data_IF_769205652632
#
_entry.id   IF_769205652632
#
_cell.length_a   1.000
_cell.length_b   1.000
_cell.length_c   1.000
_cell.angle_alpha   90.00
_cell.angle_beta   90.00
_cell.angle_gamma   90.00
#
_symmetry.space_group_name_H-M   'P 1'
#
loop_
_entity.id
_entity.type
_entity.pdbx_description
1 polymer ?
#
# COMPACT_ATOMS: atom_id res chain seq x y z
N UNK A 1 -60.90 29.36 -40.67
CA UNK A 1 -61.34 28.26 -39.47
C UNK A 1 -62.50 27.79 -38.74
N UNK A 2 -63.67 29.05 -39.33
CA UNK A 2 -64.73 28.66 -39.47
C UNK A 2 -65.30 27.37 -39.92
N UNK A 3 -64.90 27.10 -40.90
CA UNK A 3 -65.32 26.22 -42.44
C UNK A 3 -65.18 24.84 -41.76
N UNK A 4 -64.34 24.20 -41.15
CA UNK A 4 -64.07 23.45 -40.95
C UNK A 4 -65.07 23.25 -39.35
N UNK A 5 -65.18 24.20 -38.86
CA UNK A 5 -66.35 23.85 -37.32
C UNK A 5 -68.02 23.54 -37.96
N UNK A 6 -67.72 23.95 -39.19
CA UNK A 6 -69.33 23.75 -39.64
C UNK A 6 -69.65 22.65 -40.01
N UNK A 7 -69.00 22.43 -41.08
CA UNK A 7 -68.57 20.83 -41.14
C UNK A 7 -68.28 19.74 -40.55
N UNK A 8 -67.99 19.84 -39.24
CA UNK A 8 -67.79 19.10 -38.03
C UNK A 8 -69.57 19.26 -37.30
N UNK A 9 -69.55 20.32 -36.97
CA UNK A 9 -71.21 20.70 -36.35
C UNK A 9 -72.36 20.05 -37.20
N UNK A 10 -72.19 19.74 -38.86
CA UNK A 10 -73.38 19.00 -39.39
C UNK A 10 -73.43 17.95 -39.61
N UNK A 11 -71.63 17.40 -39.34
CA UNK A 11 -71.63 15.56 -39.00
C UNK A 11 -72.31 15.34 -37.75
N UNK A 12 -72.38 16.05 -36.85
CA UNK A 12 -72.51 15.73 -35.47
C UNK A 12 -74.05 15.84 -35.17
N UNK A 13 -74.72 16.51 -36.40
CA UNK A 13 -76.39 17.17 -35.67
C UNK A 13 -76.68 15.35 -37.15
N UNK A 14 -76.19 15.03 -37.83
CA UNK A 14 -76.81 13.97 -38.46
C UNK A 14 -76.57 12.45 -37.71
N UNK A 15 -75.60 12.51 -36.75
CA UNK A 15 -75.31 11.56 -36.30
C UNK A 15 -76.37 11.32 -34.76
N UNK A 16 -76.42 12.43 -34.60
CA UNK A 16 -77.66 12.73 -33.76
C UNK A 16 -79.08 12.43 -33.45
N UNK A 17 -79.11 12.69 -34.89
CA UNK A 17 -80.42 12.08 -35.36
C UNK A 17 -80.97 10.82 -35.72
N UNK A 18 -80.07 9.52 -35.38
CA UNK A 18 -80.36 8.40 -35.43
C UNK A 18 -81.65 7.46 -36.35
N UNK A 19 -80.67 7.75 -37.68
CA UNK A 19 -81.23 6.88 -38.72
C UNK A 19 -80.33 5.88 -39.60
N UNK A 20 -80.83 4.66 -39.37
CA UNK A 20 -79.86 3.43 -40.13
C UNK A 20 -79.63 3.79 -41.75
N UNK A 21 -78.63 5.03 -42.01
CA UNK A 21 -77.65 5.09 -43.34
C UNK A 21 -76.52 5.78 -43.44
N UNK A 22 -75.67 4.60 -42.98
CA UNK A 22 -74.26 5.05 -43.35
C UNK A 22 -73.91 5.03 -44.25
N UNK A 23 -74.25 5.74 -45.53
CA UNK A 23 -73.89 5.68 -46.89
C UNK A 23 -74.68 6.75 -47.93
N UNK A 24 -74.08 8.10 -46.99
CA UNK A 24 -73.99 9.05 -48.36
C UNK A 24 -73.97 10.42 -47.90
N UNK A 25 -72.26 10.08 -47.38
CA UNK A 25 -71.54 11.14 -46.94
C UNK A 25 -70.36 11.55 -47.99
N UNK A 26 -70.29 10.68 -49.06
CA UNK A 26 -69.29 10.73 -49.83
C UNK A 26 -69.79 11.88 -51.36
N UNK A 27 -71.18 12.01 -51.63
CA UNK A 27 -71.64 12.69 -52.83
C UNK A 27 -71.93 14.48 -51.82
N UNK A 28 -71.32 15.41 -53.05
CA UNK A 28 -71.85 16.30 -53.02
C UNK A 28 -71.71 17.41 -51.79
N UNK A 29 -70.29 17.61 -51.43
CA UNK A 29 -69.75 19.29 -50.68
C UNK A 29 -68.42 19.97 -51.73
N UNK A 30 -68.55 19.89 -52.90
CA UNK A 30 -67.07 20.74 -53.57
C UNK A 30 -66.58 21.57 -52.66
N UNK A 31 -65.54 22.07 -53.04
CA UNK A 31 -64.61 22.66 -52.37
C UNK A 31 -65.27 24.53 -52.54
N UNK A 32 -66.50 24.62 -53.31
CA UNK A 32 -67.10 25.60 -53.51
C UNK A 32 -67.68 26.52 -51.84
N UNK A 33 -68.00 25.52 -50.95
CA UNK A 33 -69.20 25.70 -49.51
C UNK A 33 -67.36 26.86 -48.92
N UNK A 34 -66.42 26.50 -48.99
CA UNK A 34 -65.73 26.80 -48.23
C UNK A 34 -65.22 28.33 -48.48
N UNK A 35 -65.41 29.03 -49.93
CA UNK A 35 -64.99 30.25 -50.25
C UNK A 35 -65.77 31.43 -49.66
N UNK A 36 -67.40 30.88 -49.22
CA UNK A 36 -68.02 31.94 -48.84
C UNK A 36 -68.85 32.13 -47.20
N UNK A 37 -67.52 31.70 -46.52
CA UNK A 37 -68.21 31.78 -45.12
C UNK A 37 -68.59 32.96 -44.18
N UNK A 38 -69.23 34.10 -44.92
CA UNK A 38 -69.77 35.37 -44.44
C UNK A 38 -70.98 35.80 -45.13
N UNK A 39 -70.54 35.68 -46.04
CA UNK A 39 -71.40 36.33 -47.33
C UNK A 39 -72.74 35.43 -47.48
N UNK A 40 -72.83 34.41 -47.33
CA UNK A 40 -73.95 33.42 -47.09
C UNK A 40 -74.95 33.56 -46.17
N UNK A 41 -74.03 33.71 -44.79
CA UNK A 41 -74.55 34.11 -43.42
C UNK A 41 -75.07 35.20 -43.35
N UNK A 42 -74.95 36.07 -44.01
CA UNK A 42 -76.23 37.57 -44.04
C UNK A 42 -75.86 38.26 -45.36
N UNK A 43 -76.90 37.79 -46.18
CA UNK A 43 -77.49 37.99 -47.69
C UNK A 43 -77.80 39.66 -47.13
N UNK A 44 -77.18 40.91 -47.93
CA UNK A 44 -77.63 42.05 -47.62
C UNK A 44 -79.10 42.40 -47.70
N UNK A 45 -80.21 41.69 -48.32
CA UNK A 45 -81.72 42.16 -48.52
C UNK A 45 -82.44 41.51 -47.64
N UNK A 46 -82.21 40.66 -46.64
CA UNK A 46 -83.11 39.94 -45.79
C UNK A 46 -83.18 40.56 -44.56
N UNK A 47 -84.40 40.59 -43.62
CA UNK A 47 -84.15 40.94 -42.28
C UNK A 47 -83.96 39.89 -41.69
N UNK A 48 -83.17 40.39 -40.27
CA UNK A 48 -82.15 39.50 -39.61
C UNK A 48 -83.30 38.91 -38.60
N UNK A 49 -84.47 38.48 -38.89
CA UNK A 49 -85.49 37.93 -38.08
C UNK A 49 -85.43 36.35 -39.00
N UNK A 50 -85.15 36.52 -40.43
CA UNK A 50 -85.27 35.17 -41.18
C UNK A 50 -83.80 35.13 -41.47
N UNK A 51 -82.67 35.44 -41.40
CA UNK A 51 -81.79 35.36 -41.20
C UNK A 51 -80.34 33.74 -41.07
N UNK A 52 -80.53 33.02 -41.90
CA UNK A 52 -80.01 31.76 -41.61
C UNK A 52 -78.63 32.04 -40.21
N UNK A 53 -78.09 33.28 -40.42
CA UNK A 53 -77.06 33.31 -39.61
C UNK A 53 -76.86 32.98 -38.00
N UNK A 54 -77.87 33.30 -37.73
CA UNK A 54 -77.71 32.51 -35.51
C UNK A 54 -77.43 30.94 -35.90
N UNK A 55 -78.60 30.23 -37.25
CA UNK A 55 -78.05 28.61 -37.05
C UNK A 55 -76.64 28.26 -37.70
N UNK A 56 -76.47 28.83 -38.82
CA UNK A 56 -74.65 28.76 -38.93
C UNK A 56 -74.14 29.10 -37.92
N UNK A 57 -73.99 30.35 -37.16
CA UNK A 57 -73.21 30.30 -36.09
C UNK A 57 -73.41 29.14 -34.84
N UNK A 58 -74.34 29.15 -34.53
CA UNK A 58 -74.65 27.64 -33.54
C UNK A 58 -73.62 26.54 -34.34
N UNK A 59 -74.08 26.69 -35.30
CA UNK A 59 -73.35 24.84 -36.03
C UNK A 59 -71.52 25.04 -36.01
N UNK A 60 -71.51 26.44 -36.39
CA UNK A 60 -70.25 26.68 -36.58
C UNK A 60 -69.31 26.57 -34.63
N UNK A 61 -70.14 27.13 -33.64
CA UNK A 61 -69.86 27.21 -32.25
C UNK A 61 -70.18 25.34 -31.87
N UNK A 62 -70.97 24.70 -32.35
CA UNK A 62 -71.02 22.70 -31.71
C UNK A 62 -69.38 22.36 -32.79
N UNK A 63 -69.37 22.45 -33.73
CA UNK A 63 -68.46 22.35 -34.19
C UNK A 63 -66.97 22.93 -33.57
N UNK A 64 -66.88 23.84 -33.51
CA UNK A 64 -65.62 24.28 -32.35
C UNK A 64 -65.45 23.12 -31.58
N UNK A 65 -66.57 22.98 -30.65
CA UNK A 65 -66.32 22.01 -29.34
C UNK A 65 -65.64 21.06 -29.54
N UNK A 66 -66.77 20.67 -30.72
CA UNK A 66 -66.42 18.91 -30.79
C UNK A 66 -65.11 18.88 -31.76
N UNK A 67 -64.53 19.47 -31.91
CA UNK A 67 -62.77 19.76 -32.45
C UNK A 67 -61.86 19.67 -31.76
N UNK A 68 -62.33 20.38 -30.64
CA UNK A 68 -61.87 20.16 -29.58
C UNK A 68 -61.63 19.08 -28.49
N UNK A 69 -62.84 18.58 -28.22
CA UNK A 69 -62.75 17.29 -27.95
C UNK A 69 -62.17 15.94 -28.63
N UNK A 70 -62.53 16.25 -29.99
CA UNK A 70 -62.07 15.13 -30.76
C UNK A 70 -60.42 15.18 -31.06
N UNK A 71 -59.95 16.67 -30.71
CA UNK A 71 -58.40 16.84 -30.43
C UNK A 71 -57.77 15.95 -29.17
N UNK A 72 -58.25 16.56 -28.01
CA UNK A 72 -57.69 16.34 -27.11
C UNK A 72 -58.10 14.67 -27.18
N UNK A 73 -59.21 13.95 -27.18
CA UNK A 73 -59.04 12.29 -27.98
C UNK A 73 -57.92 11.79 -29.02
N UNK A 74 -57.49 12.78 -29.50
CA UNK A 74 -56.51 12.19 -30.52
C UNK A 74 -54.89 12.55 -29.87
N UNK A 75 -55.00 13.76 -29.24
CA UNK A 75 -53.76 13.54 -28.59
C UNK A 75 -53.84 12.87 -27.68
N UNK A 76 -54.66 11.73 -27.01
CA UNK A 76 -54.54 11.36 -25.82
C UNK A 76 -54.34 10.11 -26.32
N UNK A 77 -54.57 9.19 -27.50
CA UNK A 77 -54.72 7.99 -28.07
C UNK A 77 -52.96 8.23 -28.61
N UNK A 78 -52.61 9.13 -29.44
CA UNK A 78 -51.48 9.43 -29.89
C UNK A 78 -50.32 9.44 -28.71
N UNK A 79 -50.58 9.52 -27.91
CA UNK A 79 -49.96 9.44 -26.57
C UNK A 79 -49.56 8.16 -26.27
N UNK A 80 -50.58 7.34 -26.24
CA UNK A 80 -50.78 6.46 -25.83
C UNK A 80 -50.11 5.16 -26.51
N UNK A 81 -49.62 5.72 -27.75
CA UNK A 81 -49.27 5.14 -29.19
C UNK A 81 -47.96 5.16 -29.58
N UNK A 82 -47.58 6.58 -29.08
CA UNK A 82 -46.21 6.51 -28.78
C UNK A 82 -45.13 5.84 -28.56
N UNK A 83 -45.08 5.39 -27.42
CA UNK A 83 -44.57 5.19 -26.65
C UNK A 83 -44.50 3.35 -26.71
N UNK A 84 -45.14 2.82 -27.58
CA UNK A 84 -45.54 1.42 -28.05
C UNK A 84 -44.70 1.36 -29.37
N UNK A 85 -45.35 2.34 -30.41
CA UNK A 85 -44.40 2.56 -31.97
C UNK A 85 -42.61 2.78 -31.36
N UNK A 86 -42.21 3.61 -30.36
CA UNK A 86 -41.13 3.77 -30.51
C UNK A 86 -40.14 2.46 -29.69
N UNK A 87 -41.14 2.04 -28.60
CA UNK A 87 -39.89 0.96 -28.27
C UNK A 87 -39.98 -0.37 -29.41
N UNK A 88 -41.07 -0.70 -30.37
CA UNK A 88 -41.34 -1.47 -31.25
C UNK A 88 -40.01 -1.08 -32.28
N UNK A 89 -40.27 0.18 -32.85
CA UNK A 89 -38.86 0.53 -33.59
C UNK A 89 -37.46 0.31 -32.98
N UNK A 90 -37.61 0.85 -31.70
CA UNK A 90 -36.24 0.51 -30.73
C UNK A 90 -35.83 -0.93 -30.98
N UNK A 91 -36.56 -2.01 -30.47
CA UNK A 91 -36.59 -3.44 -30.77
C UNK A 91 -35.67 -3.67 -31.87
N UNK A 92 -36.11 -2.64 -33.41
CA UNK A 92 -35.76 -3.28 -34.80
C UNK A 92 -34.29 -2.68 -34.96
N UNK A 93 -33.75 -1.53 -33.94
CA UNK A 93 -32.85 -0.87 -34.24
C UNK A 93 -31.59 -1.00 -33.45
N UNK A 94 -30.46 -1.91 -34.35
CA UNK A 94 -29.23 -1.77 -33.25
C UNK A 94 -28.64 -0.84 -32.56
N UNK A 95 -29.11 -0.14 -31.97
CA UNK A 95 -29.13 0.97 -31.01
C UNK A 95 -27.62 0.84 -30.65
N UNK A 96 -26.98 -0.11 -30.81
CA UNK A 96 -25.30 -0.21 -30.06
C UNK A 96 -24.40 -0.19 -31.07
N UNK A 97 -24.77 -0.62 -32.65
CA UNK A 97 -24.28 -0.33 -33.40
C UNK A 97 -24.52 1.43 -34.02
N UNK A 98 -25.71 1.49 -33.85
CA UNK A 98 -25.11 2.91 -34.52
C UNK A 98 -25.19 3.68 -33.72
N UNK A 99 -24.64 3.63 -32.33
CA UNK A 99 -24.13 4.63 -31.08
C UNK A 99 -22.36 3.86 -31.60
N UNK A 100 -22.21 3.01 -31.73
CA UNK A 100 -20.90 3.10 -32.19
C UNK A 100 -20.00 3.59 -33.52
N UNK A 101 -21.34 3.37 -34.64
CA UNK A 101 -20.36 4.30 -35.46
C UNK A 101 -20.90 5.70 -36.04
N UNK A 102 -21.71 5.96 -35.25
CA UNK A 102 -22.14 7.71 -35.18
C UNK A 102 -21.71 8.42 -33.73
N UNK A 103 -22.20 7.49 -32.56
CA UNK A 103 -21.06 8.67 -31.69
C UNK A 103 -19.78 8.47 -31.18
N UNK A 104 -19.30 9.17 -31.26
CA UNK A 104 -17.47 9.46 -30.68
C UNK A 104 -17.89 8.67 -29.07
N UNK A 105 -17.66 7.80 -28.87
CA UNK A 105 -17.74 7.29 -27.57
C UNK A 105 -16.64 7.22 -26.57
N UNK A 106 -15.26 8.06 -27.38
CA UNK A 106 -14.18 8.81 -26.17
C UNK A 106 -14.59 9.65 -25.54
N UNK A 107 -15.34 11.04 -26.30
CA UNK A 107 -15.75 12.07 -25.80
C UNK A 107 -16.89 11.86 -24.98
N UNK A 108 -17.38 10.62 -25.02
CA UNK A 108 -19.00 10.50 -24.14
C UNK A 108 -18.43 9.87 -22.88
N UNK A 109 -17.69 8.72 -22.89
CA UNK A 109 -16.89 8.45 -21.78
C UNK A 109 -16.37 9.00 -21.30
N UNK A 110 -15.22 9.88 -21.80
CA UNK A 110 -14.40 11.34 -20.75
C UNK A 110 -15.25 12.16 -20.41
N UNK A 111 -16.55 12.99 -20.93
CA UNK A 111 -17.46 13.90 -20.01
C UNK A 111 -18.03 12.74 -19.23
N UNK A 112 -18.48 11.22 -18.94
CA UNK A 112 -18.79 10.70 -18.24
C UNK A 112 -18.30 10.45 -17.29
N UNK A 113 -16.84 10.01 -17.05
CA UNK A 113 -16.27 9.78 -16.34
C UNK A 113 -15.17 11.09 -15.30
N UNK A 114 -15.20 11.92 -16.41
CA UNK A 114 -15.55 13.66 -15.71
C UNK A 114 -16.50 13.87 -14.48
N UNK A 115 -17.63 13.41 -14.81
CA UNK A 115 -19.27 13.71 -13.89
C UNK A 115 -19.38 12.24 -12.74
N UNK A 116 -18.33 11.03 -13.48
CA UNK A 116 -18.43 10.39 -12.37
C UNK A 116 -17.36 10.29 -10.61
N UNK A 117 -18.06 10.00 -9.96
CA UNK A 117 -16.72 10.00 -9.02
C UNK A 117 -16.17 8.92 -8.55
N UNK A 118 -15.00 8.61 -9.99
CA UNK A 118 -14.62 7.34 -10.15
C UNK A 118 -13.69 7.08 -8.37
N UNK A 119 -13.78 7.86 -7.50
CA UNK A 119 -13.16 7.22 -6.01
C UNK A 119 -13.87 6.50 -5.77
N UNK A 120 -15.53 6.87 -5.21
CA UNK A 120 -16.63 6.39 -4.86
C UNK A 120 -16.84 4.67 -5.72
N UNK A 121 -16.61 4.77 -6.77
CA UNK A 121 -16.96 3.84 -7.65
C UNK A 121 -16.09 2.85 -7.49
N UNK A 122 -14.53 3.08 -7.49
CA UNK A 122 -12.96 2.07 -7.41
C UNK A 122 -13.61 1.59 -5.58
N UNK A 123 -13.88 2.41 -4.51
CA UNK A 123 -13.58 2.26 -3.61
C UNK A 123 -14.50 1.34 -3.13
N UNK A 124 -15.85 1.67 -3.80
CA UNK A 124 -16.97 0.58 -3.37
C UNK A 124 -17.43 -0.83 -3.85
N UNK A 125 -16.83 -0.64 -5.24
CA UNK A 125 -17.20 -1.70 -6.14
C UNK A 125 -15.47 -2.90 -6.80
N UNK A 126 -14.57 -1.95 -6.86
CA UNK A 126 -13.33 -2.92 -6.45
C UNK A 126 -12.70 -3.29 -5.31
N UNK A 127 -11.98 -4.51 -5.11
CA UNK A 127 -11.27 -4.87 -4.43
C UNK A 127 -10.07 -4.27 -4.35
N UNK A 128 -9.86 -3.53 -3.59
CA UNK A 128 -8.54 -2.76 -4.17
C UNK A 128 -7.23 -3.45 -2.75
N UNK A 129 -7.90 -3.69 -2.35
CA UNK A 129 -6.71 -4.76 -1.39
C UNK A 129 -6.15 -6.43 -2.26
N UNK A 130 -7.12 -6.79 -3.25
CA UNK A 130 -6.68 -7.34 -3.85
C UNK A 130 -5.80 -6.87 -5.19
N UNK A 131 -6.11 -6.00 -6.05
CA UNK A 131 -5.73 -5.56 -6.98
C UNK A 131 -4.16 -4.92 -6.66
N UNK A 132 -3.72 -4.80 -5.42
CA UNK A 132 -3.04 -3.91 -4.69
C UNK A 132 -2.07 -5.29 -4.28
N UNK A 133 -2.43 -6.86 -3.96
CA UNK A 133 -1.50 -7.59 -3.72
C UNK A 133 -1.07 -8.36 -4.86
N UNK A 134 -2.02 -8.13 -6.23
CA UNK A 134 -1.88 -8.91 -7.29
C UNK A 134 -0.68 -7.83 -8.39
N UNK A 135 -0.37 -6.62 -8.02
CA UNK A 135 -0.01 -5.81 -8.50
C UNK A 135 1.72 -5.70 -7.93
N UNK A 136 1.96 -5.64 -6.35
CA UNK A 136 2.89 -5.93 -5.69
C UNK A 136 3.59 -7.56 -6.13
N UNK A 137 2.72 -8.32 -6.03
CA UNK A 137 2.84 -9.94 -6.26
C UNK A 137 4.14 -10.28 -8.14
N UNK A 138 3.16 -8.84 -8.63
CA UNK A 138 4.19 -8.97 -10.02
C UNK A 138 4.79 -7.88 -10.10
N UNK A 139 5.51 -7.20 -9.31
CA UNK A 139 6.14 -6.21 -9.04
C UNK A 139 7.57 -6.97 -8.76
N UNK A 140 8.95 -7.09 -8.92
CA UNK A 140 9.94 -7.25 -8.20
C UNK A 140 10.47 -5.66 -7.50
N UNK A 141 10.03 -6.42 -6.56
CA UNK A 141 10.08 -5.29 -5.08
C UNK A 141 11.70 -5.19 -4.91
N UNK A 142 12.47 -5.91 -5.08
CA UNK A 142 14.40 -5.99 -5.40
C UNK A 142 14.59 -4.87 -6.18
N UNK A 143 14.34 -4.82 -7.21
CA UNK A 143 14.71 -4.28 -8.45
C UNK A 143 14.28 -2.46 -8.14
N UNK A 144 13.11 -2.32 -8.20
CA UNK A 144 12.37 -1.16 -7.25
C UNK A 144 13.67 -0.65 -6.01
N UNK A 145 13.64 -1.43 -4.84
CA UNK A 145 14.38 -0.76 -4.24
C UNK A 145 15.87 -1.05 -4.51
N UNK A 146 16.19 -0.95 -5.22
CA UNK A 146 17.78 -0.93 -5.96
C UNK A 146 17.89 -0.02 -6.39
N UNK A 147 16.77 0.44 -7.19
CA UNK A 147 16.92 1.54 -8.58
C UNK A 147 16.17 2.88 -7.58
N UNK A 148 15.31 3.19 -6.74
CA UNK A 148 14.54 4.32 -6.31
C UNK A 148 14.62 4.49 -5.22
N UNK A 149 14.89 3.12 -4.09
CA UNK A 149 15.26 3.99 -2.54
C UNK A 149 16.03 3.58 -2.06
N UNK A 150 17.20 4.87 -1.73
CA UNK A 150 18.39 5.04 -1.33
C UNK A 150 18.54 4.71 0.45
N UNK A 151 18.93 3.17 -0.02
CA UNK A 151 19.13 2.06 0.87
C UNK A 151 20.35 2.82 1.72
N UNK A 152 21.11 3.50 1.37
CA UNK A 152 22.47 4.62 2.38
C UNK A 152 21.57 5.04 3.28
N UNK A 153 20.41 5.79 2.94
CA UNK A 153 19.69 6.60 3.74
C UNK A 153 18.72 5.73 4.87
N UNK A 154 18.14 4.90 4.33
CA UNK A 154 17.38 4.19 4.53
C UNK A 154 18.19 3.28 6.33
N UNK A 155 19.01 2.71 5.61
CA UNK A 155 19.97 2.00 6.61
C UNK A 155 20.59 2.72 7.70
N UNK A 156 21.24 4.11 7.44
CA UNK A 156 21.35 5.20 8.11
C UNK A 156 20.64 5.52 9.05
N UNK A 157 19.41 5.82 8.85
CA UNK A 157 17.96 5.91 9.94
C UNK A 157 17.68 5.02 10.78
N UNK A 158 17.75 3.54 9.84
CA UNK A 158 17.25 2.61 10.42
C UNK A 158 18.37 2.10 11.62
N UNK A 159 19.71 2.77 11.79
CA UNK A 159 21.21 2.50 12.49
C UNK A 159 20.51 3.72 13.24
N UNK A 160 20.19 4.57 12.97
CA UNK A 160 20.33 6.20 14.45
C UNK A 160 18.73 5.31 15.12
N UNK A 161 17.97 4.63 15.01
CA UNK A 161 16.95 4.21 15.43
C UNK A 161 17.43 2.47 16.59
N UNK A 162 18.21 1.68 16.19
CA UNK A 162 18.69 0.83 16.74
C UNK A 162 19.66 1.14 17.95
N UNK A 163 19.65 1.04 19.33
CA UNK A 163 20.83 0.73 20.08
C UNK A 163 21.56 -0.64 18.89
N UNK A 164 22.22 -0.72 18.68
CA UNK A 164 23.51 -1.46 18.05
C UNK A 164 24.37 -2.45 19.55
N UNK A 165 24.51 -1.70 20.52
CA UNK A 165 25.29 -1.86 21.46
C UNK A 165 24.42 -2.84 22.26
N UNK A 166 23.44 -2.71 22.67
CA UNK A 166 22.45 -3.69 23.53
C UNK A 166 22.40 -5.22 22.41
N UNK A 167 22.35 -4.60 21.06
CA UNK A 167 21.79 -5.96 20.33
C UNK A 167 23.32 -6.66 19.70
N UNK A 168 24.05 -6.27 20.29
CA UNK A 168 26.11 -6.70 19.76
C UNK A 168 25.94 -7.13 20.97
N UNK A 169 25.60 -6.98 22.42
CA UNK A 169 26.14 -7.76 23.63
C UNK A 169 25.06 -9.02 23.84
N UNK A 170 23.90 -9.21 23.07
CA UNK A 170 22.93 -9.64 23.12
C UNK A 170 22.75 -11.16 22.50
N UNK A 171 23.60 -10.44 20.59
CA UNK A 171 23.11 -11.68 20.06
C UNK A 171 24.53 -11.76 19.01
N UNK A 172 25.73 -11.39 19.59
CA UNK A 172 26.84 -11.63 19.36
C UNK A 172 27.73 -12.15 20.41
N UNK A 173 28.46 -13.29 19.92
CA UNK A 173 29.66 -13.59 21.01
C UNK A 173 30.85 -13.24 20.82
N UNK A 174 30.66 -12.04 21.83
CA UNK A 174 32.25 -10.89 21.65
C UNK A 174 33.14 -12.09 22.10
N UNK A 175 32.80 -12.91 22.83
CA UNK A 175 34.25 -13.73 23.57
C UNK A 175 34.95 -14.54 22.27
N UNK A 176 33.92 -14.77 21.22
CA UNK A 176 34.53 -15.94 19.95
C UNK A 176 34.97 -14.57 19.24
N UNK A 177 34.14 -13.25 19.59
CA UNK A 177 35.24 -12.08 18.01
C UNK A 177 36.55 -11.99 18.71
N UNK A 178 36.11 -11.65 20.19
CA UNK A 178 37.48 -11.14 20.90
C UNK A 178 38.83 -12.42 20.51
N UNK A 179 38.57 -13.50 20.72
CA UNK A 179 39.29 -14.17 20.79
C UNK A 179 40.07 -14.36 19.25
N UNK A 180 39.16 -14.80 18.14
CA UNK A 180 39.95 -14.46 16.86
C UNK A 180 40.41 -13.36 16.19
N UNK A 181 39.95 -12.63 17.04
CA UNK A 181 41.04 -11.34 16.88
C UNK A 181 42.31 -11.14 17.15
N UNK A 182 42.45 -11.42 18.85
CA UNK A 182 43.57 -12.21 19.76
C UNK A 182 44.25 -13.50 18.59
N UNK A 183 44.23 -14.05 18.13
CA UNK A 183 44.74 -14.98 17.72
C UNK A 183 45.64 -14.59 15.84
N UNK A 184 45.14 -13.32 15.18
CA UNK A 184 45.19 -12.26 14.60
C UNK A 184 46.10 -11.63 14.79
N UNK A 185 46.37 -11.23 16.08
CA UNK A 185 47.37 -9.82 16.71
C UNK A 185 48.74 -10.63 17.07
N UNK A 186 49.72 -10.12 16.83
CA UNK A 186 51.18 -10.34 17.45
C UNK A 186 51.66 -9.61 18.05
N UNK A 187 50.68 -9.96 19.63
CA UNK A 187 50.85 -9.02 20.84
C UNK A 187 52.52 -8.99 21.15
N UNK A 188 53.26 -9.78 20.79
CA UNK A 188 54.99 -9.90 20.72
C UNK A 188 55.15 -8.13 20.38
N UNK A 189 54.86 -8.12 18.95
CA UNK A 189 55.33 -7.10 17.99
C UNK A 189 54.68 -5.57 18.26
N UNK A 190 53.70 -5.78 18.91
CA UNK A 190 53.00 -4.70 19.67
C UNK A 190 53.00 -4.06 20.90
N UNK A 191 53.36 -5.15 21.48
CA UNK A 191 54.37 -4.67 23.17
C UNK A 191 55.80 -4.06 22.54
N UNK A 192 55.99 -4.53 21.79
CA UNK A 192 57.33 -3.93 21.60
C UNK A 192 57.82 -2.26 20.84
N UNK A 193 56.16 -1.98 20.11
CA UNK A 193 56.44 -1.04 19.31
C UNK A 193 55.32 -0.06 20.53
N UNK A 194 54.62 -0.76 21.26
CA UNK A 194 53.93 0.63 21.93
C UNK A 194 54.20 0.77 23.50
N UNK A 195 54.72 -0.74 23.83
CA UNK A 195 55.82 -0.22 25.59
C UNK A 195 57.09 0.05 25.47
N UNK A 196 57.54 0.87 26.17
CA UNK A 196 58.44 0.99 26.19
C UNK A 196 59.61 0.29 27.36
N UNK A 197 59.80 -0.68 26.86
CA UNK A 197 60.17 -2.05 27.92
C UNK A 197 61.53 -1.88 28.40
N UNK A 198 62.33 -0.40 28.24
CA UNK A 198 63.53 -0.26 28.76
C UNK A 198 63.33 0.53 30.21
N UNK A 199 62.10 1.05 29.57
CA UNK A 199 61.66 2.16 31.07
C UNK A 199 60.82 1.66 31.91
N UNK A 200 59.91 0.65 31.64
CA UNK A 200 59.53 -0.10 32.52
C UNK A 200 60.85 -1.48 32.72
N UNK A 201 61.28 -2.09 32.41
CA UNK A 201 62.43 -2.39 33.07
C UNK A 201 63.21 -1.85 34.57
N UNK A 202 63.79 -0.51 34.15
CA UNK A 202 64.49 0.02 34.94
C UNK A 202 63.43 0.50 36.41
N UNK A 203 62.20 1.02 36.03
CA UNK A 203 61.07 1.15 37.20
C UNK A 203 61.15 -0.57 37.78
N UNK A 204 60.95 -1.51 37.30
CA UNK A 204 60.66 -2.50 38.21
C UNK A 204 62.28 -2.87 38.93
N UNK A 205 63.47 -2.96 38.01
CA UNK A 205 64.73 -2.89 39.29
C UNK A 205 64.72 -1.82 40.00
N UNK A 206 64.25 -0.57 40.00
CA UNK A 206 64.21 0.20 41.21
C UNK A 206 63.34 -0.46 42.47
N UNK A 207 62.09 -0.59 41.92
CA UNK A 207 61.32 -1.38 42.88
C UNK A 207 61.78 -2.29 43.66
N UNK A 208 62.40 -3.25 43.02
CA UNK A 208 63.48 -4.44 43.68
C UNK A 208 64.38 -4.05 44.26
N UNK A 209 64.80 -4.31 45.66
CA UNK A 209 65.76 -3.67 46.74
C UNK A 209 67.09 -5.01 46.32
N UNK A 210 67.20 -4.71 44.92
CA UNK A 210 68.25 -5.75 44.96
C UNK A 210 69.82 -5.28 45.56
N UNK A 211 69.66 -4.29 46.32
CA UNK A 211 70.99 -4.13 46.98
C UNK A 211 71.14 -5.50 48.66
N UNK A 212 69.43 -5.14 48.99
CA UNK A 212 68.88 -6.17 49.82
C UNK A 212 69.38 -7.29 49.94
N UNK A 213 68.57 -8.07 48.47
CA UNK A 213 68.40 -9.06 48.47
C UNK A 213 69.79 -9.73 48.08
N UNK A 214 70.97 -9.15 47.42
CA UNK A 214 72.04 -9.51 47.28
C UNK A 214 72.72 -9.42 48.75
N UNK A 215 72.77 -8.52 50.27
CA UNK A 215 72.80 -8.46 51.06
C UNK A 215 72.75 -10.28 51.78
N UNK A 216 71.02 -10.26 51.54
CA UNK A 216 70.80 -11.49 52.08
C UNK A 216 71.07 -12.58 51.81
N UNK A 217 71.32 -13.12 50.44
CA UNK A 217 71.68 -13.58 49.23
C UNK A 217 73.21 -14.15 49.63
N UNK A 218 74.12 -13.14 49.88
CA UNK A 218 75.81 -12.94 50.67
C UNK A 218 75.52 -13.25 51.84
N UNK A 219 75.18 -13.09 52.83
CA UNK A 219 75.08 -13.31 54.36
C UNK A 219 74.70 -15.03 54.28
N UNK A 220 73.48 -15.04 53.53
CA UNK A 220 73.04 -16.45 53.61
C UNK A 220 73.79 -17.64 52.97
N UNK A 221 74.48 -17.27 51.64
CA UNK A 221 75.49 -18.08 51.62
C UNK A 221 76.66 -18.41 51.93
N UNK A 222 77.32 -17.52 52.85
CA UNK A 222 78.29 -17.66 53.52
C UNK A 222 78.51 -18.00 55.11
N UNK A 223 76.61 -17.78 55.43
CA UNK A 223 76.29 -18.38 56.50
C UNK A 223 76.47 -20.01 56.53
N UNK A 224 75.96 -20.55 55.35
CA UNK A 224 75.91 -21.80 54.56
C UNK A 224 77.12 -22.48 54.60
N UNK A 225 78.35 -21.65 54.13
CA UNK A 225 79.08 -21.85 53.78
C UNK A 225 80.25 -22.16 55.28
N UNK A 226 80.05 -21.38 56.17
CA UNK A 226 80.33 -21.55 57.79
C UNK A 226 80.14 -22.86 58.18
N UNK A 227 78.75 -22.87 58.28
CA UNK A 227 78.24 -23.84 58.77
C UNK A 227 78.49 -25.50 58.06
N UNK A 228 78.69 -25.44 56.81
CA UNK A 228 79.18 -26.62 56.25
C UNK A 228 80.44 -26.61 56.46
N UNK A 229 81.75 -25.67 56.94
CA UNK A 229 83.36 -26.21 56.75
C UNK A 229 83.27 -26.36 58.62
N UNK A 230 82.55 -25.97 59.26
CA UNK A 230 82.22 -26.62 60.47
C UNK A 230 81.70 -27.98 60.49
N UNK A 231 80.79 -28.13 59.88
CA UNK A 231 80.27 -29.56 60.02
C UNK A 231 81.13 -30.64 58.91
N UNK A 232 81.93 -30.01 58.16
CA UNK A 232 82.72 -31.38 57.56
C UNK A 232 84.21 -31.15 58.53
N UNK A 233 84.62 -30.03 59.09
CA UNK A 233 85.63 -29.95 60.30
C UNK A 233 85.26 -30.98 61.35
N UNK A 234 84.41 -30.98 61.65
CA UNK A 234 83.75 -31.84 63.21
C UNK A 234 83.90 -33.45 62.09
N UNK A 235 83.14 -34.02 61.41
CA UNK A 235 83.20 -34.81 60.50
C UNK A 235 84.67 -35.55 60.35
N UNK A 236 85.42 -34.63 59.56
CA UNK A 236 86.96 -34.86 59.76
C UNK A 236 87.77 -35.36 61.16
N UNK A 237 87.38 -34.45 62.14
CA UNK A 237 88.04 -34.99 63.47
C UNK A 237 87.16 -36.13 63.52
N UNK A 238 85.96 -36.62 64.04
CA UNK A 238 85.78 -37.70 64.30
C UNK A 238 86.32 -39.15 63.15
N UNK A 239 86.39 -38.92 62.22
CA UNK A 239 87.49 -39.79 61.26
C UNK A 239 88.78 -39.88 61.42
N UNK A 240 89.63 -38.76 62.17
CA UNK A 240 90.84 -39.22 62.58
C UNK A 240 90.71 -39.94 63.71
N UNK A 241 90.20 -39.41 65.07
CA UNK A 241 89.91 -39.83 66.08
C UNK A 241 89.18 -41.70 65.79
N UNK A 242 88.88 -42.13 65.09
CA UNK A 242 88.44 -43.48 64.63
C UNK A 242 89.33 -44.20 64.69
N UNK A 243 90.15 -43.72 63.06
CA UNK A 243 91.81 -43.78 62.88
C UNK A 243 92.72 -44.49 63.96
N UNK A 244 92.61 -43.20 64.96
CA UNK A 244 93.60 -43.36 66.01
C UNK A 244 93.44 -44.25 66.98
N UNK A 245 92.04 -44.41 67.92
CA UNK A 245 91.44 -45.55 68.58
C UNK A 245 91.73 -46.64 67.36
N UNK A 246 91.64 -47.10 66.32
CA UNK A 246 91.87 -48.35 65.85
C UNK A 246 93.36 -48.41 66.15
N UNK A 247 94.55 -47.65 66.37
CA UNK A 247 95.75 -48.32 65.87
C UNK A 247 95.84 -48.26 67.56
N UNK A 248 95.47 -47.55 68.38
CA UNK A 248 95.69 -47.65 69.66
C UNK A 248 95.02 -48.75 70.56
N UNK A 249 93.84 -49.05 69.74
CA UNK A 249 93.27 -50.28 70.50
C UNK A 249 93.96 -51.44 70.01
N UNK A 250 94.73 -51.75 69.05
CA UNK A 250 95.40 -52.80 68.51
C UNK A 250 97.28 -52.82 69.55
N UNK A 251 97.47 -52.13 70.40
CA UNK A 251 98.14 -51.85 71.54
C UNK A 251 97.93 -52.47 72.64
N UNK A 252 97.01 -51.78 72.78
CA UNK A 252 96.33 -52.64 74.75
C UNK A 252 96.19 -54.07 74.22
N UNK A 253 95.59 -54.26 73.89
CA UNK A 253 95.66 -56.22 73.18
C UNK A 253 96.65 -57.08 73.34
N UNK A 254 97.64 -56.14 73.61
CA UNK A 254 99.47 -57.06 73.12
C UNK A 254 99.75 -56.82 74.75
N UNK A 255 99.39 -56.12 75.63
CA UNK A 255 100.05 -56.28 77.15
C UNK A 255 98.93 -56.84 78.67
N UNK A 256 98.02 -57.32 77.69
CA UNK A 256 97.38 -58.39 78.59
C UNK A 256 97.64 -59.74 78.66
N UNK A 257 98.17 -60.30 77.96
CA UNK A 257 98.42 -61.03 77.88
C UNK A 257 100.13 -61.79 77.93
N UNK A 258 100.36 -61.74 79.10
CA UNK A 258 101.34 -62.05 79.72
C UNK A 258 102.10 -61.51 81.16
N UNK A 259 102.01 -62.09 81.98
CA UNK A 259 102.68 -62.45 83.42
C UNK A 259 102.98 -61.00 84.02
#
# INVERSE_FOLDING_TARGET
>A
MPVADLVVGVADLAATLGGRGVVAVRAVAGPALVALGRRAAYPPLVPAAVAPGPAVARLASRGAERRRELGRRAVGSARALVPVVVDRVLDELDLTRLVLDRVDLAVVVTVALDELDLTEVVTGRVDLGRVVSAALGALDLTDVVLTQVDLGQVVAAALDDLDLTATVLDRVDLHRVVMQVLDGLDLTALVRDRVDLDALANEVIEDVDLPEIIRESSTGIATDMVVEARTGAASADEAVARVVDRILLRRRRQSAGTR
#
